data_IF_568481981121
#
_entry.id   IF_568481981121
#
_cell.length_a   1.000
_cell.length_b   1.000
_cell.length_c   1.000
_cell.angle_alpha   90.00
_cell.angle_beta   90.00
_cell.angle_gamma   90.00
#
_symmetry.space_group_name_H-M   'P 1'
#
loop_
_entity.id
_entity.type
_entity.pdbx_description
1 polymer ?
#
# COMPACT_ATOMS: atom_id res chain seq x y z
N UNK A 1 -35.56 -6.15 23.33
CA UNK A 1 -34.87 -7.28 22.74
C UNK A 1 -34.87 -6.48 21.27
N UNK A 2 -36.11 -5.91 20.37
CA UNK A 2 -35.91 -5.45 19.29
C UNK A 2 -34.54 -4.39 18.47
N UNK A 3 -34.99 -3.85 19.30
CA UNK A 3 -33.67 -2.59 19.66
C UNK A 3 -32.16 -2.90 19.99
N UNK A 4 -31.85 -4.00 21.07
CA UNK A 4 -30.65 -4.46 20.85
C UNK A 4 -30.36 -5.18 19.37
N UNK A 5 -30.77 -6.03 19.21
CA UNK A 5 -30.31 -6.93 17.65
C UNK A 5 -30.13 -5.98 16.56
N UNK A 6 -31.18 -4.60 16.05
CA UNK A 6 -30.66 -3.92 15.37
C UNK A 6 -29.52 -2.95 15.77
N UNK A 7 -28.91 -2.83 16.77
CA UNK A 7 -27.87 -2.28 17.36
C UNK A 7 -26.46 -3.31 16.95
N UNK A 8 -26.73 -4.74 17.09
CA UNK A 8 -25.45 -5.55 17.00
C UNK A 8 -25.44 -5.46 15.64
N UNK A 9 -26.13 -6.01 15.10
CA UNK A 9 -26.53 -5.92 13.15
C UNK A 9 -25.87 -4.98 12.67
N UNK A 10 -26.09 -3.57 13.27
CA UNK A 10 -25.57 -2.50 12.48
C UNK A 10 -24.28 -2.69 12.72
N UNK A 11 -23.48 -2.50 13.94
CA UNK A 11 -22.18 -2.70 14.47
C UNK A 11 -21.58 -3.94 13.68
N UNK A 12 -21.99 -5.05 13.34
CA UNK A 12 -20.87 -6.02 12.72
C UNK A 12 -21.27 -5.60 11.34
N UNK A 13 -22.23 -5.15 10.66
CA UNK A 13 -22.12 -4.44 9.47
C UNK A 13 -21.44 -3.56 8.97
N UNK A 14 -21.19 -2.73 9.94
CA UNK A 14 -20.05 -1.50 10.17
C UNK A 14 -18.58 -2.00 9.94
N UNK A 15 -18.53 -3.10 10.66
CA UNK A 15 -17.07 -3.75 11.34
C UNK A 15 -16.32 -4.58 9.47
N UNK A 16 -17.53 -5.04 9.17
CA UNK A 16 -17.31 -5.86 7.79
C UNK A 16 -16.79 -5.05 6.96
N UNK A 17 -17.51 -3.65 6.99
CA UNK A 17 -17.40 -2.40 5.81
C UNK A 17 -16.44 -2.52 6.08
N UNK A 18 -15.94 -2.01 7.37
CA UNK A 18 -14.26 -0.92 7.73
C UNK A 18 -13.35 -2.05 7.63
N UNK A 19 -13.15 -3.00 7.79
CA UNK A 19 -12.22 -4.80 7.78
C UNK A 19 -12.18 -4.45 5.98
N UNK A 20 -13.56 -4.80 4.75
CA UNK A 20 -13.70 -4.74 3.52
C UNK A 20 -12.96 -3.22 2.92
N UNK A 21 -12.62 -2.61 3.72
CA UNK A 21 -11.83 -1.10 2.99
C UNK A 21 -10.47 -1.63 3.66
N UNK A 22 -10.20 -1.53 4.63
CA UNK A 22 -9.09 -2.00 4.79
C UNK A 22 -7.99 -3.20 4.62
N UNK A 23 -8.90 -3.89 3.90
CA UNK A 23 -8.27 -5.07 2.85
C UNK A 23 -7.71 -4.40 1.67
N UNK A 24 -8.98 -3.57 0.93
CA UNK A 24 -8.79 -3.14 -0.44
C UNK A 24 -7.67 -2.47 -0.60
N UNK A 25 -7.46 -1.16 0.85
CA UNK A 25 -6.64 -0.49 0.89
C UNK A 25 -5.02 -1.43 1.13
N UNK A 26 -4.81 -2.11 1.53
CA UNK A 26 -4.06 -2.99 1.60
C UNK A 26 -3.28 -3.43 0.11
N UNK A 27 -4.32 -4.26 -0.68
CA UNK A 27 -4.09 -4.51 -1.62
C UNK A 27 -4.00 -3.14 -2.58
N UNK A 28 -4.25 -2.27 -2.81
CA UNK A 28 -3.39 -0.94 -3.67
C UNK A 28 -2.54 -1.14 -2.97
N UNK A 29 -2.11 -0.81 -2.25
CA UNK A 29 -0.66 -0.17 -1.01
C UNK A 29 0.41 -1.52 -2.00
N UNK A 30 0.02 -2.81 -2.13
CA UNK A 30 0.72 -3.69 -2.62
C UNK A 30 1.29 -3.11 -3.91
N UNK A 31 -0.21 -3.50 -4.84
CA UNK A 31 0.10 -3.05 -6.12
C UNK A 31 0.97 -2.08 -6.79
N UNK A 32 1.08 -0.52 -5.65
CA UNK A 32 2.34 0.35 -5.69
C UNK A 32 3.26 0.09 -5.35
N UNK A 33 3.59 -0.61 -4.27
CA UNK A 33 5.08 -0.74 -4.06
C UNK A 33 5.45 -2.20 -5.38
N UNK A 34 4.69 -3.04 -5.92
CA UNK A 34 5.21 -3.98 -7.48
C UNK A 34 5.86 -3.03 -8.35
N UNK A 35 4.96 -1.99 -8.19
CA UNK A 35 4.94 -1.17 -9.50
C UNK A 35 6.07 -0.81 -9.33
N UNK A 36 6.71 0.07 -8.06
CA UNK A 36 7.64 0.80 -8.00
C UNK A 36 9.07 -0.08 -8.20
N UNK A 37 8.90 -1.23 -7.56
CA UNK A 37 10.38 -2.15 -7.35
C UNK A 37 10.36 -2.58 -8.93
N UNK A 38 9.24 -2.56 -9.56
CA UNK A 38 9.39 -2.89 -11.03
C UNK A 38 10.18 -1.89 -11.94
N UNK A 39 9.77 -0.32 -11.48
CA UNK A 39 10.59 0.21 -12.11
C UNK A 39 12.02 0.31 -11.92
N UNK A 40 12.59 0.31 -10.64
CA UNK A 40 13.62 0.41 -10.01
C UNK A 40 14.91 -0.90 -10.73
N UNK A 41 14.03 -2.20 -10.81
CA UNK A 41 14.41 -3.70 -11.55
C UNK A 41 14.82 -3.00 -13.20
N UNK A 42 13.91 -2.42 -13.65
CA UNK A 42 14.10 -1.64 -15.14
C UNK A 42 15.32 -0.84 -15.21
N UNK A 43 14.96 0.55 -14.17
CA UNK A 43 15.73 1.23 -14.71
C UNK A 43 17.48 1.36 -14.29
N UNK A 44 17.84 0.21 -13.20
CA UNK A 44 18.67 0.20 -12.38
C UNK A 44 19.15 -1.59 -12.43
N UNK A 45 18.52 -2.20 -13.11
CA UNK A 45 19.03 -3.28 -13.60
C UNK A 45 19.15 -4.44 -12.23
N UNK A 46 18.77 -3.98 -11.27
CA UNK A 46 18.21 -4.47 -10.08
C UNK A 46 17.47 -6.40 -9.82
N UNK A 47 17.64 -6.85 -8.67
CA UNK A 47 17.01 -7.89 -8.03
C UNK A 47 15.49 -7.76 -7.66
N UNK A 48 14.53 -8.19 -7.72
CA UNK A 48 13.08 -7.64 -6.98
C UNK A 48 13.67 -7.30 -5.57
N UNK A 49 14.50 -8.16 -4.94
CA UNK A 49 14.53 -8.45 -3.66
C UNK A 49 15.33 -6.83 -3.07
N UNK A 50 16.32 -6.88 -4.13
CA UNK A 50 17.23 -5.69 -3.91
C UNK A 50 16.53 -4.06 -3.99
N UNK A 51 15.43 -4.16 -4.96
CA UNK A 51 14.36 -3.39 -5.09
C UNK A 51 13.39 -2.78 -3.74
N UNK A 52 13.01 -3.95 -3.21
CA UNK A 52 12.31 -4.05 -2.13
C UNK A 52 12.74 -3.30 -0.78
N UNK A 53 14.55 -3.76 -0.44
CA UNK A 53 15.35 -3.24 0.49
C UNK A 53 15.24 -2.23 -0.01
N UNK A 54 15.73 -1.18 -0.88
CA UNK A 54 15.65 -0.40 -1.06
C UNK A 54 14.84 1.05 -1.02
N UNK A 55 13.43 0.50 -1.65
CA UNK A 55 12.04 1.05 -0.92
C UNK A 55 11.80 1.48 0.68
N UNK A 56 12.37 -0.22 1.14
CA UNK A 56 12.73 -0.11 2.67
C UNK A 56 13.62 0.63 3.64
N UNK A 57 14.73 1.04 2.65
CA UNK A 57 15.72 1.61 3.38
C UNK A 57 15.21 2.68 3.63
N UNK A 58 14.69 3.50 2.17
CA UNK A 58 14.29 4.59 2.42
C UNK A 58 12.83 5.41 3.01
N UNK A 59 11.91 4.55 3.12
CA UNK A 59 10.89 4.49 4.13
C UNK A 59 11.04 4.39 5.55
N UNK A 60 12.42 3.82 5.81
CA UNK A 60 13.17 3.73 7.42
C UNK A 60 13.51 5.34 7.70
N UNK A 61 14.11 5.46 6.38
CA UNK A 61 15.19 6.47 6.66
C UNK A 61 14.64 7.92 6.40
N UNK A 62 13.39 7.64 6.06
CA UNK A 62 12.29 8.98 5.89
C UNK A 62 11.36 8.85 6.58
N UNK A 63 11.34 8.29 7.99
CA UNK A 63 9.79 7.61 8.56
C UNK A 63 8.69 7.88 7.44
N UNK A 64 8.09 7.15 6.64
CA UNK A 64 7.64 7.37 5.54
C UNK A 64 7.44 5.97 5.82
N UNK A 65 5.45 5.80 5.03
CA UNK A 65 4.93 4.44 4.72
C UNK A 65 5.81 3.71 3.50
N UNK A 66 5.86 2.51 3.03
CA UNK A 66 6.70 1.88 1.91
C UNK A 66 5.30 2.49 0.70
N UNK A 67 4.09 2.87 0.47
CA UNK A 67 3.59 3.42 -0.38
C UNK A 67 4.21 4.68 -0.58
N UNK A 68 4.24 5.53 0.27
CA UNK A 68 4.71 6.90 -0.08
C UNK A 68 5.88 6.76 -0.65
N UNK A 69 6.77 5.97 -0.59
CA UNK A 69 8.10 6.03 -1.13
C UNK A 69 7.96 5.37 -2.35
N UNK A 70 6.87 4.39 -2.35
CA UNK A 70 6.73 3.65 -3.78
C UNK A 70 6.04 4.86 -4.53
N UNK A 71 5.23 5.11 -4.18
CA UNK A 71 4.02 6.39 -4.97
C UNK A 71 5.34 7.42 -5.57
N UNK A 72 6.08 7.95 -4.64
CA UNK A 72 7.25 8.66 -5.07
C UNK A 72 8.07 8.46 -6.20
N UNK A 73 8.75 7.21 -6.16
CA UNK A 73 9.51 6.43 -7.43
C UNK A 73 8.59 6.28 -8.73
N UNK A 74 7.21 6.08 -8.52
CA UNK A 74 6.25 6.11 -9.64
C UNK A 74 5.75 7.60 -10.27
N UNK A 75 6.29 8.44 -9.32
CA UNK A 75 5.55 10.06 -10.03
C UNK A 75 7.08 10.69 -10.55
N UNK A 76 8.48 9.95 -10.12
CA UNK A 76 9.55 10.61 -10.47
C UNK A 76 9.85 9.87 -12.08
N UNK A 77 9.48 8.69 -12.03
CA UNK A 77 9.23 7.57 -13.62
C UNK A 77 8.13 8.88 -15.11
N UNK A 78 7.07 9.09 -14.07
CA UNK A 78 6.37 10.02 -14.94
C UNK A 78 6.83 11.01 -15.29
N UNK A 79 7.50 11.96 -14.32
CA UNK A 79 7.70 13.22 -14.65
C UNK A 79 8.98 13.19 -16.05
N UNK A 80 10.03 11.90 -15.92
CA UNK A 80 11.39 11.95 -16.00
C UNK A 80 11.30 11.33 -17.78
N UNK A 81 10.61 10.80 -18.37
CA UNK A 81 9.70 10.18 -19.36
C UNK A 81 8.64 11.12 -20.33
#
# INVERSE_FOLDING_TARGET
MLAVAMTSDFKEMRTLKDENERLRKALEERKLVDKAKGILMKNEGIPEDEAYRRIQKHSMDKRKKMVEIAEAIILAEEVTR
#
